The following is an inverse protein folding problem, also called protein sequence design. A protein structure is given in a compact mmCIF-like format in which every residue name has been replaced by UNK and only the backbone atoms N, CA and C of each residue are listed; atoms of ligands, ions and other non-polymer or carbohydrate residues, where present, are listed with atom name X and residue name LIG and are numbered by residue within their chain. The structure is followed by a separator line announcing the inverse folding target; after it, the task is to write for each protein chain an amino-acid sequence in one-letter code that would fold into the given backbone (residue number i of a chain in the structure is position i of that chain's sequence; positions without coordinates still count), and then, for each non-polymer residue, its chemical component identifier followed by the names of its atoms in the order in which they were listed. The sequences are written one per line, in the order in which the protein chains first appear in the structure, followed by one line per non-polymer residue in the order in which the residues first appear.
data_IF_200389524831
#
_entry.id   IF_200389524831
#
_cell.length_a   1.000
_cell.length_b   1.000
_cell.length_c   1.000
_cell.angle_alpha   90.00
_cell.angle_beta   90.00
_cell.angle_gamma   90.00
#
_symmetry.space_group_name_H-M   'P 1'
#
loop_
_entity.id
_entity.type
_entity.pdbx_description
1 polymer ?
#
# COMPACT_ATOMS: atom_id res chain seq x y z
N UNK A 1 -18.95 15.22 -24.99
CA UNK A 1 -17.89 14.41 -25.29
C UNK A 1 -18.10 13.32 -23.88
N UNK A 2 -18.48 12.03 -24.60
CA UNK A 2 -17.79 11.02 -23.24
C UNK A 2 -16.97 10.62 -22.67
N UNK A 3 -16.39 10.76 -21.72
CA UNK A 3 -14.95 9.79 -20.78
C UNK A 3 -15.34 8.55 -21.52
N UNK A 4 -13.80 8.48 -21.57
CA UNK A 4 -13.19 6.83 -22.42
C UNK A 4 -12.65 6.36 -21.48
N UNK A 5 -12.51 5.11 -20.43
CA UNK A 5 -11.22 5.04 -19.44
C UNK A 5 -10.45 4.35 -20.17
N UNK A 6 -10.50 3.51 -21.57
CA UNK A 6 -9.65 2.85 -22.67
C UNK A 6 -8.42 3.86 -22.70
N UNK A 7 -8.56 5.10 -22.89
CA UNK A 7 -7.35 6.07 -23.46
C UNK A 7 -6.61 6.51 -21.96
N UNK A 8 -6.93 6.69 -20.82
CA UNK A 8 -6.43 7.05 -19.70
C UNK A 8 -5.39 6.16 -19.35
N UNK A 9 -5.18 4.96 -19.42
CA UNK A 9 -4.34 3.93 -18.94
C UNK A 9 -4.86 3.51 -17.57
N UNK A 10 -6.34 3.84 -16.98
CA UNK A 10 -6.43 3.63 -15.81
C UNK A 10 -7.27 2.24 -15.96
N UNK A 11 -7.26 1.37 -14.16
CA UNK A 11 -7.81 0.05 -14.34
C UNK A 11 -9.02 -0.02 -14.52
N UNK A 12 -9.44 -0.90 -15.34
CA UNK A 12 -10.68 -1.24 -15.39
C UNK A 12 -11.29 -2.07 -14.03
N UNK A 13 -12.41 -1.61 -13.97
CA UNK A 13 -13.25 -1.92 -12.10
C UNK A 13 -14.00 -3.12 -12.02
N UNK A 14 -14.23 -3.26 -13.42
CA UNK A 14 -15.27 -4.79 -13.67
C UNK A 14 -14.32 -6.00 -13.53
N UNK A 15 -15.13 -6.71 -12.54
CA UNK A 15 -14.10 -7.86 -12.65
C UNK A 15 -14.95 -8.90 -13.68
N UNK A 16 -14.31 -9.02 -14.45
CA UNK A 16 -15.18 -9.77 -15.93
C UNK A 16 -14.92 -10.97 -15.85
N UNK A 17 -13.64 -11.42 -14.88
CA UNK A 17 -13.38 -13.15 -14.73
C UNK A 17 -14.04 -13.89 -13.96
N UNK A 18 -13.80 -15.31 -13.98
CA UNK A 18 -15.09 -15.98 -13.35
C UNK A 18 -14.21 -16.04 -11.77
N UNK A 19 -15.37 -16.32 -11.11
CA UNK A 19 -15.12 -16.07 -9.34
C UNK A 19 -14.24 -17.61 -9.29
N UNK A 20 -13.49 -17.75 -8.48
CA UNK A 20 -12.40 -18.96 -8.17
C UNK A 20 -13.03 -19.22 -6.19
N UNK A 21 -13.40 -20.14 -5.92
CA UNK A 21 -13.88 -20.76 -4.70
C UNK A 21 -12.07 -20.69 -4.07
N UNK A 22 -12.01 -20.06 -2.94
CA UNK A 22 -10.77 -20.38 -2.14
C UNK A 22 -11.71 -19.91 -0.77
N UNK A 23 -10.59 -20.57 0.23
CA UNK A 23 -10.19 -19.92 1.74
C UNK A 23 -10.53 -18.38 1.83
N UNK A 24 -10.77 -18.11 3.04
CA UNK A 24 -10.73 -16.59 3.07
C UNK A 24 -9.30 -15.92 3.29
N UNK A 25 -8.60 -17.16 3.91
CA UNK A 25 -7.00 -17.09 3.93
C UNK A 25 -6.14 -16.83 2.64
N UNK A 26 -6.53 -17.26 1.83
CA UNK A 26 -5.89 -17.27 0.34
C UNK A 26 -6.68 -16.57 -0.57
N UNK A 27 -8.41 -16.06 -0.19
CA UNK A 27 -8.69 -15.14 -0.94
C UNK A 27 -8.15 -13.37 -0.75
N UNK A 28 -7.79 -13.21 0.67
CA UNK A 28 -6.80 -12.25 0.81
C UNK A 28 -5.66 -11.75 0.96
N UNK A 29 -4.78 -12.95 0.87
CA UNK A 29 -3.84 -12.92 -0.12
C UNK A 29 -3.28 -12.80 -1.44
N UNK A 30 -4.64 -12.84 -2.03
CA UNK A 30 -4.63 -13.03 -3.71
C UNK A 30 -4.86 -11.43 -4.11
N UNK A 31 -5.95 -10.80 -2.96
CA UNK A 31 -6.08 -9.94 -2.79
C UNK A 31 -5.15 -8.52 -3.11
N UNK A 32 -3.86 -8.74 -2.00
CA UNK A 32 -3.13 -8.36 -1.69
C UNK A 32 -1.61 -8.37 -2.76
N UNK A 33 -1.56 -9.36 -3.46
CA UNK A 33 -1.05 -9.47 -4.39
C UNK A 33 -1.24 -9.19 -5.73
N UNK A 34 -2.77 -8.68 -5.69
CA UNK A 34 -3.29 -7.66 -6.96
C UNK A 34 -3.18 -6.89 -6.86
N UNK A 35 -3.02 -6.01 -5.17
CA UNK A 35 -3.36 -4.66 -5.45
C UNK A 35 -1.24 -4.03 -5.80
N UNK A 36 -0.44 -5.09 -5.07
CA UNK A 36 0.78 -4.46 -5.66
C UNK A 36 1.05 -4.86 -7.42
N UNK A 37 0.23 -6.37 -7.99
CA UNK A 37 0.86 -5.70 -9.16
C UNK A 37 -0.09 -4.38 -9.87
N UNK A 38 -0.52 -4.51 -9.63
CA UNK A 38 -1.66 -3.27 -9.77
C UNK A 38 -1.39 -1.55 -9.69
N UNK A 39 -0.29 -1.96 -8.71
CA UNK A 39 0.34 -0.68 -8.49
C UNK A 39 1.96 -1.28 -9.16
N UNK A 40 2.55 -1.77 -10.05
CA UNK A 40 3.52 -1.39 -10.43
C UNK A 40 4.49 -1.58 -9.91
N UNK A 41 4.88 -2.39 -8.51
CA UNK A 41 6.05 -2.20 -7.61
C UNK A 41 6.87 -3.34 -8.12
N UNK A 42 8.07 -2.62 -8.38
CA UNK A 42 9.20 -3.52 -8.67
C UNK A 42 10.44 -3.68 -7.18
N UNK A 43 11.05 -5.08 -7.11
CA UNK A 43 11.89 -4.68 -6.03
C UNK A 43 13.14 -3.57 -6.15
N UNK A 44 13.04 -2.79 -4.88
CA UNK A 44 13.99 -2.03 -4.81
C UNK A 44 13.22 -0.71 -4.24
N UNK A 45 11.58 -0.56 -5.36
CA UNK A 45 11.12 0.68 -5.24
C UNK A 45 10.88 0.53 -3.17
N UNK A 46 10.61 2.31 -3.34
CA UNK A 46 9.92 2.90 -1.91
C UNK A 46 8.53 2.66 -2.09
N UNK A 47 8.07 2.30 -1.28
CA UNK A 47 6.41 2.06 -1.08
C UNK A 47 6.12 2.32 0.11
N UNK A 48 4.87 3.17 -0.18
CA UNK A 48 4.04 4.00 0.56
C UNK A 48 2.23 3.50 1.25
N UNK A 49 2.44 2.60 1.94
CA UNK A 49 0.88 2.27 2.72
C UNK A 49 0.36 2.86 3.86
N UNK A 50 -0.78 3.21 3.20
CA UNK A 50 -1.54 4.05 4.60
C UNK A 50 -2.46 2.91 4.74
N UNK A 51 -2.56 3.16 6.18
CA UNK A 51 -2.95 2.07 7.18
C UNK A 51 -2.67 0.73 7.18
N UNK A 52 -1.37 0.50 8.26
CA UNK A 52 -0.86 -0.71 8.17
C UNK A 52 -1.68 -1.97 8.44
N UNK A 53 -3.01 -1.89 8.51
CA UNK A 53 -4.16 -2.80 9.37
C UNK A 53 -2.57 -3.81 10.12
N UNK A 54 -3.24 -5.52 9.72
CA UNK A 54 -2.41 -6.17 10.59
C UNK A 54 -0.84 -6.59 10.02
N UNK A 55 -0.42 -6.03 9.36
CA UNK A 55 1.26 -5.58 8.73
C UNK A 55 1.29 -6.22 7.20
N UNK A 56 0.10 -7.59 6.52
CA UNK A 56 0.49 -8.40 5.87
C UNK A 56 0.65 -7.44 4.45
N UNK A 57 0.03 -6.30 3.84
CA UNK A 57 0.34 -5.74 2.38
C UNK A 57 1.62 -5.30 2.48
N UNK A 58 2.33 -5.00 3.49
CA UNK A 58 3.88 -4.18 4.22
C UNK A 58 4.77 -5.51 3.66
N UNK A 59 4.44 -6.40 4.52
CA UNK A 59 5.08 -7.64 4.48
C UNK A 59 5.34 -8.62 2.84
N UNK A 60 4.23 -8.27 2.53
CA UNK A 60 4.47 -9.11 1.12
C UNK A 60 5.10 -8.36 -0.25
N UNK A 61 5.02 -6.95 0.44
CA UNK A 61 5.91 -5.56 -0.62
C UNK A 61 7.35 -6.03 -0.52
N UNK A 62 7.02 -5.99 0.90
CA UNK A 62 8.94 -6.05 1.35
C UNK A 62 9.46 -7.53 1.38
N UNK A 63 8.81 -8.67 1.02
CA UNK A 63 9.43 -9.98 0.24
C UNK A 63 9.41 -10.30 -1.33
N UNK A 64 9.03 -9.13 -2.03
CA UNK A 64 8.62 -8.73 -3.20
C UNK A 64 10.42 -7.66 -3.30
N UNK A 65 10.94 -7.40 -2.19
CA UNK A 65 12.25 -6.57 -2.27
C UNK A 65 11.78 -4.78 -2.20
N UNK A 66 10.66 -4.29 -2.18
CA UNK A 66 10.84 -2.85 -1.97
C UNK A 66 10.68 -2.82 -0.32
N UNK A 67 11.18 -1.59 -0.15
CA UNK A 67 11.47 -0.65 1.02
C UNK A 67 9.66 -0.11 1.04
N UNK A 68 9.48 -0.32 2.69
CA UNK A 68 7.97 -0.02 2.92
C UNK A 68 8.12 1.12 3.94
N UNK A 69 7.08 1.92 3.89
CA UNK A 69 6.63 2.88 4.62
C UNK A 69 5.50 2.97 5.17
N UNK A 70 4.93 2.39 6.49
CA UNK A 70 3.34 2.05 6.69
C UNK A 70 2.83 2.88 7.70
N UNK A 71 1.54 3.05 7.90
CA UNK A 71 1.22 4.07 9.09
C UNK A 71 0.19 3.42 9.62
N UNK A 72 -0.27 3.74 10.73
CA UNK A 72 -1.56 3.46 11.47
C UNK A 72 -1.51 4.55 12.77
N UNK A 73 -2.27 4.28 13.14
CA UNK A 73 -3.19 5.35 14.53
C UNK A 73 -2.97 4.10 15.75
N UNK A 74 -3.21 3.11 15.53
CA UNK A 74 -2.86 1.95 16.94
C UNK A 74 -1.86 1.51 17.02
N UNK A 75 -1.87 2.13 18.08
CA UNK A 75 -0.31 1.16 18.65
C UNK A 75 -0.29 -0.46 19.02
N UNK A 76 -1.73 -0.41 19.09
CA UNK A 76 -1.71 -2.37 19.13
C UNK A 76 -1.44 -2.94 17.74
N UNK A 77 -1.79 -2.06 16.70
CA UNK A 77 -1.49 -2.56 15.52
C UNK A 77 -0.08 -2.37 14.76
N UNK A 78 0.16 -1.45 15.73
CA UNK A 78 1.91 -1.48 15.56
C UNK A 78 2.61 -2.54 16.25
N UNK A 79 2.38 -2.83 17.44
CA UNK A 79 3.12 -3.81 18.34
C UNK A 79 3.22 -5.40 17.25
N UNK A 80 1.69 -5.71 17.05
CA UNK A 80 1.82 -6.77 16.39
C UNK A 80 2.51 -6.81 15.33
N UNK A 81 2.07 -5.82 14.32
CA UNK A 81 2.79 -5.98 12.86
C UNK A 81 4.12 -5.54 12.93
N UNK A 82 4.90 -5.08 13.88
CA UNK A 82 6.36 -4.97 14.07
C UNK A 82 7.27 -6.30 15.02
N UNK A 83 6.41 -7.52 15.57
CA UNK A 83 6.42 -8.63 15.98
C UNK A 83 6.34 -9.86 14.54
N UNK A 84 5.35 -9.60 13.47
CA UNK A 84 4.76 -10.38 12.63
C UNK A 84 6.30 -9.62 11.44
N UNK A 85 6.58 -8.66 11.78
CA UNK A 85 7.81 -8.00 10.37
C UNK A 85 8.84 -9.06 11.33
N UNK A 86 9.41 -8.56 12.20
CA UNK A 86 10.51 -9.15 13.12
C UNK A 86 10.88 -10.76 13.20
N UNK A 87 9.67 -11.56 13.32
CA UNK A 87 9.27 -13.04 12.78
C UNK A 87 9.12 -13.25 11.31
N UNK A 88 9.24 -12.76 10.46
CA UNK A 88 9.68 -13.02 9.11
C UNK A 88 11.29 -12.10 8.55
N UNK A 89 12.22 -11.48 9.54
CA UNK A 89 12.86 -11.22 9.24
C UNK A 89 12.91 -9.62 8.53
N UNK A 90 12.54 -8.87 8.15
CA UNK A 90 11.99 -8.09 7.48
C UNK A 90 12.15 -6.32 8.53
N UNK A 91 12.57 -6.23 9.62
CA UNK A 91 13.13 -4.67 9.99
C UNK A 91 13.55 -4.16 9.45
N UNK A 92 14.66 -4.59 8.63
CA UNK A 92 15.71 -3.62 7.94
C UNK A 92 14.92 -3.02 6.17
N UNK A 93 13.39 -3.79 6.22
CA UNK A 93 12.81 -3.47 4.74
C UNK A 93 11.35 -2.45 5.31
N UNK A 94 11.05 -2.75 6.96
CA UNK A 94 9.52 -2.40 7.06
C UNK A 94 9.60 -0.92 8.01
N UNK A 95 9.12 0.13 8.20
CA UNK A 95 9.10 0.61 8.88
C UNK A 95 7.35 1.23 9.22
N UNK A 96 7.30 0.85 10.63
CA UNK A 96 5.37 1.39 11.41
C UNK A 96 5.73 2.51 11.69
N UNK A 97 4.70 3.24 11.29
CA UNK A 97 4.73 4.83 11.78
C UNK A 97 3.48 4.97 12.73
N UNK A 98 3.35 5.74 13.98
CA UNK A 98 2.19 5.80 14.65
C UNK A 98 1.64 6.91 14.00
N UNK A 99 1.41 7.88 13.05
CA UNK A 99 1.41 8.61 13.00
C UNK A 99 0.55 9.14 12.00
N UNK A 100 -0.62 10.50 12.12
CA UNK A 100 -1.45 10.71 11.07
C UNK A 100 -1.15 11.03 10.30
N UNK A 101 -1.07 10.38 9.20
CA UNK A 101 -0.97 10.45 7.62
C UNK A 101 -1.25 12.02 7.02
N UNK A 102 -2.32 12.40 7.71
CA UNK A 102 -2.47 13.87 7.29
C UNK A 102 -1.66 14.88 7.80
N UNK A 103 -0.74 14.22 8.23
CA UNK A 103 0.04 15.68 8.42
C UNK A 103 1.76 14.79 8.52
N UNK A 104 2.02 14.63 6.92
CA UNK A 104 3.05 13.63 6.51
C UNK A 104 4.44 14.25 7.04
N UNK A 105 5.31 14.03 7.50
CA UNK A 105 7.01 14.94 7.42
C UNK A 105 7.16 15.88 6.18
N UNK A 106 8.12 16.83 5.91
CA UNK A 106 8.02 16.82 4.66
C UNK A 106 9.03 16.24 4.29
N UNK A 107 10.44 15.79 4.81
CA UNK A 107 10.95 14.51 4.17
C UNK A 107 10.59 13.42 3.37
N UNK A 108 9.27 13.22 3.43
CA UNK A 108 8.19 12.64 2.79
C UNK A 108 8.18 12.91 1.46
N UNK A 109 7.97 14.13 1.22
CA UNK A 109 7.69 14.65 -0.35
C UNK A 109 8.86 14.26 -0.85
N UNK A 110 8.69 13.55 -2.57
CA UNK A 110 9.39 12.97 -3.47
C UNK A 110 9.61 11.58 -3.30
N UNK A 111 9.60 11.25 -1.67
CA UNK A 111 11.02 10.01 -1.84
C UNK A 111 10.06 8.53 -1.93
N UNK A 112 8.31 8.33 -2.39
CA UNK A 112 8.22 7.67 -2.87
C UNK A 112 7.75 7.01 -4.31
N UNK A 113 7.93 5.42 -4.99
CA UNK A 113 7.38 5.12 -6.50
C UNK A 113 5.61 4.99 -6.30
N UNK A 114 5.38 4.64 -5.89
CA UNK A 114 4.04 4.14 -5.47
C UNK A 114 3.50 4.24 -3.91
N UNK A 115 1.94 4.63 -3.58
CA UNK A 115 1.20 4.14 -2.81
C UNK A 115 -0.10 3.40 -2.87
N UNK A 116 -0.31 3.22 -1.69
CA UNK A 116 -1.65 2.16 -1.83
C UNK A 116 -2.73 2.36 -0.24
N UNK A 117 -3.27 2.69 -0.92
CA UNK A 117 -4.27 2.89 0.48
C UNK A 117 -6.02 2.31 0.71
N UNK A 118 -5.65 1.30 1.78
CA UNK A 118 -6.97 0.26 1.37
C UNK A 118 -8.28 0.44 2.90
N UNK A 119 -9.20 0.06 1.94
CA UNK A 119 -10.65 0.59 3.05
C UNK A 119 -10.37 2.02 3.49
N UNK A 120 -9.97 2.59 3.34
CA UNK A 120 -9.69 3.89 3.49
C UNK A 120 -9.99 5.20 2.62
N UNK A 121 -11.20 6.19 3.61
CA UNK A 121 -11.43 7.26 2.62
C UNK A 121 -10.60 8.67 2.60
N UNK A 122 -9.78 8.51 1.50
CA UNK A 122 -8.64 9.31 1.09
C UNK A 122 -9.10 10.60 1.68
N UNK A 123 -8.77 11.62 2.35
CA UNK A 123 -9.16 12.99 2.77
C UNK A 123 -8.98 13.63 1.25
N UNK A 124 -9.71 14.82 0.80
CA UNK A 124 -9.29 15.32 -0.46
C UNK A 124 -8.27 15.95 -0.23
N UNK A 125 -7.31 16.59 0.95
CA UNK A 125 -6.47 17.30 1.09
C UNK A 125 -5.30 15.94 0.53
N UNK A 126 -5.14 14.99 0.99
CA UNK A 126 -4.46 13.32 0.31
C UNK A 126 -3.92 13.62 -1.09
N UNK A 127 -4.82 13.41 -1.80
CA UNK A 127 -5.21 12.83 -3.45
C UNK A 127 -4.53 14.34 -3.87
N UNK A 128 -5.20 15.39 -3.47
CA UNK A 128 -4.43 16.75 -3.66
C UNK A 128 -3.05 16.99 -4.02
N UNK A 129 -2.41 16.55 -2.76
CA UNK A 129 -0.97 16.59 -2.47
C UNK A 129 -0.65 15.27 -2.87
N UNK A 130 -0.86 14.63 -3.66
CA UNK A 130 -0.32 13.26 -4.30
C UNK A 130 1.19 13.54 -5.10
N UNK A 131 0.73 14.56 -5.69
CA UNK A 131 1.98 15.24 -7.04
C UNK A 131 3.24 15.55 -5.93
N UNK A 132 3.01 16.13 -4.47
CA UNK A 132 3.89 16.29 -3.70
C UNK A 132 4.80 15.07 -3.25
N UNK A 133 4.08 13.89 -2.93
CA UNK A 133 4.97 12.80 -2.37
C UNK A 133 5.27 11.82 -3.46
N UNK A 134 4.94 12.06 -4.59
CA UNK A 134 5.59 11.11 -5.68
C UNK A 134 6.62 11.53 -6.17
N UNK A 135 7.92 10.86 -6.40
CA UNK A 135 9.10 10.94 -7.45
C UNK A 135 8.20 11.97 -8.53
N UNK A 136 9.37 12.76 -9.04
CA UNK A 136 9.41 13.47 -10.23
C UNK A 136 9.45 13.15 -11.29
#
# INVERSE_FOLDING_TARGET
MRYSPEKAGCVRGDLTDAWKEDDLYTAQINKIHLLLEKARLLPGDHFLEFETGWGQLAIEAAKMGCIVDTFTLSVQQKILTEQRIADEGLQDKITVHLHDYRNLPRHFQHQFDAFICVEMILSSKLVGNWLTYSAG
#
